data_IF_745553553896
#
_entry.id   IF_745553553896
#
_cell.length_a   1.000
_cell.length_b   1.000
_cell.length_c   1.000
_cell.angle_alpha   90.00
_cell.angle_beta   90.00
_cell.angle_gamma   90.00
#
_symmetry.space_group_name_H-M   'P 1'
#
loop_
_entity.id
_entity.type
_entity.pdbx_description
1 polymer ?
#
# COMPACT_ATOMS: atom_id res chain seq x y z
N UNK A 1 -17.79 8.71 3.83
CA UNK A 1 -18.13 8.13 2.55
C UNK A 1 -19.38 7.27 2.45
N UNK A 2 -20.77 7.03 1.73
CA UNK A 2 -21.86 6.42 1.49
C UNK A 2 -22.29 5.93 0.28
N UNK A 3 -21.82 4.29 0.35
CA UNK A 3 -23.02 3.41 -0.51
C UNK A 3 -23.89 3.89 -1.01
N UNK A 4 -24.35 3.94 -2.31
CA UNK A 4 -25.67 4.44 -2.51
C UNK A 4 -26.23 2.91 -2.68
N UNK A 5 -28.07 2.88 -2.69
CA UNK A 5 -28.69 1.92 -2.55
C UNK A 5 -28.26 0.91 -1.38
N UNK A 6 -27.41 1.13 -0.55
CA UNK A 6 -27.05 0.20 0.71
C UNK A 6 -28.51 -0.14 1.62
N UNK A 7 -28.36 -1.26 1.51
CA UNK A 7 -29.82 -1.65 2.82
C UNK A 7 -29.49 -1.54 4.28
N UNK A 8 -30.29 -0.25 4.75
CA UNK A 8 -30.33 0.08 5.63
C UNK A 8 -30.15 -0.14 6.70
N UNK A 9 -30.89 -1.61 7.18
CA UNK A 9 -30.54 -2.52 8.31
C UNK A 9 -29.16 -3.36 8.02
N UNK A 10 -28.19 -3.19 7.60
CA UNK A 10 -27.06 -3.67 7.68
C UNK A 10 -26.21 -3.08 8.59
N UNK A 11 -25.72 -3.83 9.39
CA UNK A 11 -24.87 -3.35 10.95
C UNK A 11 -23.51 -3.64 10.48
N UNK A 12 -22.15 -3.00 10.11
CA UNK A 12 -20.87 -3.32 10.16
C UNK A 12 -20.81 -4.42 11.62
N UNK A 13 -19.92 -5.26 11.27
CA UNK A 13 -19.02 -6.11 12.20
C UNK A 13 -17.66 -5.46 12.13
N UNK A 14 -17.01 -5.73 13.70
CA UNK A 14 -15.24 -5.49 13.77
C UNK A 14 -15.22 -7.05 13.33
N UNK A 15 -14.38 -6.87 12.09
CA UNK A 15 -13.41 -8.73 12.65
C UNK A 15 -12.49 -8.91 12.96
N UNK A 16 -12.75 -9.62 14.14
CA UNK A 16 -11.52 -10.40 14.49
C UNK A 16 -10.19 -11.27 14.13
N UNK A 17 -9.61 -11.13 13.52
CA UNK A 17 -8.91 -12.34 13.10
C UNK A 17 -8.33 -13.08 14.06
N UNK A 18 -8.11 -12.42 15.21
CA UNK A 18 -7.58 -13.65 16.74
C UNK A 18 -8.72 -13.61 17.58
N UNK A 19 -9.14 -15.24 17.47
CA UNK A 19 -9.64 -15.81 18.73
C UNK A 19 -8.75 -15.46 19.68
N UNK A 20 -8.83 -14.16 20.71
CA UNK A 20 -7.76 -14.72 21.96
C UNK A 20 -8.84 -16.02 22.94
N UNK A 21 -8.18 -17.32 22.45
CA UNK A 21 -8.23 -18.39 23.63
C UNK A 21 -6.98 -18.48 24.58
N UNK A 22 -7.10 -17.76 25.21
CA UNK A 22 -6.43 -18.40 26.88
C UNK A 22 -5.01 -18.22 26.17
N UNK A 23 -4.13 -17.06 26.57
CA UNK A 23 -2.55 -17.69 26.97
C UNK A 23 -1.83 -16.35 27.78
N UNK A 24 -0.83 -16.47 28.01
CA UNK A 24 -0.11 -15.15 28.72
C UNK A 24 -0.20 -14.06 28.67
N UNK A 25 -0.21 -12.96 29.37
CA UNK A 25 -0.36 -11.69 28.97
C UNK A 25 0.90 -11.13 27.87
N UNK A 26 1.63 -11.70 27.74
CA UNK A 26 2.55 -11.53 26.42
C UNK A 26 2.07 -12.06 25.28
N UNK A 27 1.49 -12.72 25.20
CA UNK A 27 1.00 -13.35 23.79
C UNK A 27 -0.12 -13.09 23.47
N UNK A 28 -1.25 -12.54 24.81
CA UNK A 28 -2.04 -11.27 24.42
C UNK A 28 -1.62 -10.12 23.86
N UNK A 29 -1.02 -9.49 24.30
CA UNK A 29 0.04 -8.16 23.80
C UNK A 29 0.41 -8.54 22.33
N UNK A 30 1.28 -9.47 21.88
CA UNK A 30 1.70 -9.74 21.08
C UNK A 30 0.68 -10.78 19.62
N UNK A 31 -0.90 -10.99 20.16
CA UNK A 31 -1.82 -10.62 19.73
C UNK A 31 -2.42 -9.42 18.75
N UNK A 32 -2.27 -8.58 20.18
CA UNK A 32 -2.95 -7.24 19.92
C UNK A 32 -1.97 -6.61 18.89
N UNK A 33 -0.74 -6.93 18.72
CA UNK A 33 -0.24 -6.21 17.41
C UNK A 33 0.17 -6.58 16.53
N UNK A 34 -0.97 -7.53 15.90
CA UNK A 34 -1.59 -8.25 14.60
C UNK A 34 -2.61 -7.42 14.31
N UNK A 35 -3.65 -7.14 15.39
CA UNK A 35 -4.99 -6.50 15.17
C UNK A 35 -5.15 -5.31 13.94
N UNK A 36 -5.94 -5.41 12.66
CA UNK A 36 -5.30 -4.70 11.42
C UNK A 36 -7.38 -4.10 12.43
N UNK A 37 -8.04 -3.28 12.30
CA UNK A 37 -9.27 -2.43 12.39
C UNK A 37 -10.02 -2.69 11.27
N UNK A 38 -10.52 -3.86 10.87
CA UNK A 38 -11.50 -3.94 9.67
C UNK A 38 -13.20 -4.09 10.19
N UNK A 39 -13.87 -3.31 9.42
CA UNK A 39 -15.05 -3.46 9.30
C UNK A 39 -15.96 -3.75 8.47
N UNK A 40 -16.70 -5.03 8.19
CA UNK A 40 -17.57 -5.41 7.27
C UNK A 40 -18.73 -5.21 7.34
N UNK A 41 -19.52 -4.94 6.69
CA UNK A 41 -20.58 -4.94 6.02
C UNK A 41 -21.05 -6.16 4.87
N UNK A 42 -21.78 -6.94 5.47
CA UNK A 42 -22.24 -8.45 4.75
C UNK A 42 -23.32 -7.60 3.67
N UNK A 43 -23.43 -8.44 3.18
CA UNK A 43 -24.77 -8.38 1.82
C UNK A 43 -25.11 -6.79 1.65
N UNK A 44 -24.40 -5.80 1.78
CA UNK A 44 -25.16 -4.65 1.65
C UNK A 44 -25.59 -4.05 0.51
N UNK A 45 -25.33 -5.09 -0.54
CA UNK A 45 -26.19 -5.51 -1.71
C UNK A 45 -26.17 -6.96 -1.63
N UNK A 46 -27.39 -6.99 -3.08
CA UNK A 46 -27.33 -8.48 -3.07
C UNK A 46 -25.91 -8.67 -3.59
N UNK A 47 -25.61 -10.39 -3.00
CA UNK A 47 -24.33 -11.15 -3.40
C UNK A 47 -22.97 -9.47 -3.26
N UNK A 48 -23.07 -8.67 -2.66
CA UNK A 48 -22.13 -8.14 -2.25
C UNK A 48 -21.62 -7.39 -1.16
N UNK A 49 -20.56 -7.31 -0.27
CA UNK A 49 -19.98 -7.31 0.61
C UNK A 49 -19.41 -6.00 0.89
N UNK A 50 -19.18 -5.25 1.63
CA UNK A 50 -18.04 -3.65 1.84
C UNK A 50 -17.35 -3.56 3.01
N UNK A 51 -16.41 -3.72 3.04
CA UNK A 51 -15.15 -4.11 3.65
C UNK A 51 -14.05 -2.44 3.94
N UNK A 52 -13.83 -2.20 5.27
CA UNK A 52 -13.35 -0.89 5.56
C UNK A 52 -12.20 -1.80 6.33
N UNK A 53 -11.06 -1.29 5.84
CA UNK A 53 -10.38 -1.51 6.28
C UNK A 53 -9.44 -0.24 7.07
N UNK A 54 -9.22 0.22 8.17
CA UNK A 54 -8.29 1.25 8.46
C UNK A 54 -6.77 1.22 9.35
N UNK A 55 -6.19 1.97 8.28
CA UNK A 55 -4.38 1.81 8.33
C UNK A 55 -4.43 3.33 8.95
N UNK A 56 -3.40 3.61 9.37
CA UNK A 56 -2.79 4.98 10.05
C UNK A 56 -2.96 6.19 8.63
N UNK A 57 -2.96 6.07 7.80
CA UNK A 57 -2.86 6.85 6.92
C UNK A 57 -3.62 6.72 5.62
N UNK A 58 -4.63 5.48 5.25
CA UNK A 58 -5.57 5.24 4.38
C UNK A 58 -6.51 4.61 5.14
N UNK A 59 -7.87 4.76 4.71
CA UNK A 59 -8.97 3.68 4.67
C UNK A 59 -9.28 3.07 3.29
N UNK A 60 -8.96 1.81 3.46
CA UNK A 60 -8.83 0.81 2.28
C UNK A 60 -10.46 0.78 2.38
N UNK A 61 -10.69 0.45 1.28
CA UNK A 61 -12.72 0.20 1.01
C UNK A 61 -12.52 -0.96 0.02
N UNK A 62 -12.72 -2.64 0.38
CA UNK A 62 -12.80 -3.25 -0.40
C UNK A 62 -14.90 -3.84 -0.53
N UNK A 63 -14.69 -3.64 -1.93
CA UNK A 63 -15.61 -4.06 -2.69
C UNK A 63 -15.74 -5.25 -3.31
N UNK A 64 -16.11 -6.06 -2.18
CA UNK A 64 -16.31 -7.85 -2.40
C UNK A 64 -17.84 -8.82 -2.84
N UNK A 65 -17.28 -8.52 -4.41
CA UNK A 65 -18.48 -9.49 -5.02
C UNK A 65 -18.47 -11.15 -4.89
N UNK A 66 -19.20 -11.43 -4.15
CA UNK A 66 -19.20 -13.04 -3.83
C UNK A 66 -20.04 -13.59 -5.35
N UNK A 67 -20.79 -13.02 -6.35
CA UNK A 67 -20.95 -14.13 -6.93
C UNK A 67 -21.14 -13.10 -8.45
N UNK A 68 -21.48 -13.87 -9.63
CA UNK A 68 -21.45 -13.11 -11.12
C UNK A 68 -23.06 -12.18 -11.04
N UNK A 69 -23.03 -10.87 -11.55
CA UNK A 69 -24.64 -10.18 -11.95
C UNK A 69 -24.00 -9.40 -13.13
N UNK A 70 -25.01 -8.41 -13.73
CA UNK A 70 -25.36 -7.78 -14.63
C UNK A 70 -24.74 -6.64 -14.77
N UNK A 71 -24.33 -6.29 -13.24
CA UNK A 71 -24.05 -5.10 -13.53
C UNK A 71 -22.81 -4.56 -11.81
N UNK A 72 -21.90 -4.21 -12.72
CA UNK A 72 -20.61 -4.04 -11.55
C UNK A 72 -19.56 -2.64 -11.10
N UNK A 73 -21.06 -1.73 -11.37
CA UNK A 73 -20.97 0.06 -11.17
C UNK A 73 -21.40 -0.02 -9.84
N UNK A 74 -20.54 0.61 -8.88
CA UNK A 74 -20.77 1.08 -7.84
C UNK A 74 -20.70 2.44 -7.41
N UNK A 75 -21.77 3.33 -6.74
CA UNK A 75 -21.89 4.75 -6.74
C UNK A 75 -21.66 5.14 -5.38
N UNK A 76 -20.74 5.88 -4.56
CA UNK A 76 -20.81 6.56 -3.42
C UNK A 76 -21.02 7.98 -3.52
N UNK A 77 -21.55 8.24 -2.44
CA UNK A 77 -21.48 10.00 -1.89
C UNK A 77 -20.28 10.14 -1.37
N UNK A 78 -19.32 11.13 -1.57
CA UNK A 78 -18.55 11.86 -0.57
C UNK A 78 -18.67 12.78 -0.38
N UNK A 79 -18.50 13.42 1.32
CA UNK A 79 -18.48 14.80 1.64
C UNK A 79 -16.93 14.94 2.47
N UNK A 80 -16.40 16.42 1.33
CA UNK A 80 -15.60 16.76 1.75
C UNK A 80 -15.76 17.96 2.45
N UNK A 81 -14.84 18.19 3.45
CA UNK A 81 -14.93 19.23 3.97
C UNK A 81 -13.46 20.14 3.62
N UNK A 82 -13.31 21.43 3.15
CA UNK A 82 -12.16 21.97 2.73
C UNK A 82 -11.01 21.53 1.52
N UNK A 83 -11.80 20.37 1.28
CA UNK A 83 -11.37 19.79 0.10
C UNK A 83 -12.00 20.15 -1.12
N UNK A 84 -11.34 19.86 -2.58
CA UNK A 84 -11.58 19.82 -4.18
C UNK A 84 -11.06 18.62 -4.41
N UNK A 85 -12.09 17.75 -5.01
CA UNK A 85 -11.68 16.49 -6.01
C UNK A 85 -12.21 16.70 -7.74
N UNK A 86 -10.97 16.10 -7.72
CA UNK A 86 -10.79 15.82 -9.47
C UNK A 86 -10.59 14.66 -9.94
N UNK A 87 -11.35 13.75 -11.24
CA UNK A 87 -10.57 13.09 -11.85
C UNK A 87 -9.40 13.45 -12.55
N UNK A 88 -8.57 12.85 -12.80
CA UNK A 88 -7.50 13.66 -13.45
C UNK A 88 -7.01 12.49 -14.88
N UNK A 89 -6.22 13.09 -15.88
CA UNK A 89 -6.38 12.48 -16.60
C UNK A 89 -5.49 10.94 -16.54
N UNK A 90 -4.59 10.59 -15.69
CA UNK A 90 -4.42 9.26 -15.19
C UNK A 90 -5.67 8.18 -14.73
N UNK A 91 -6.46 8.87 -14.48
CA UNK A 91 -7.62 8.20 -13.76
C UNK A 91 -7.90 7.99 -12.14
N UNK A 92 -7.13 9.07 -11.66
CA UNK A 92 -6.89 9.20 -10.02
C UNK A 92 -7.89 10.23 -9.94
N UNK A 93 -8.24 9.93 -8.51
CA UNK A 93 -9.28 11.49 -8.21
C UNK A 93 -7.99 12.50 -6.78
N UNK A 94 -7.73 12.99 -7.48
CA UNK A 94 -6.60 13.88 -6.89
C UNK A 94 -7.94 15.04 -5.94
N UNK A 95 -7.00 15.33 -4.27
CA UNK A 95 -8.15 15.35 -3.38
C UNK A 95 -7.75 17.25 -3.08
N UNK A 96 -7.44 18.28 -3.06
CA UNK A 96 -6.82 19.43 -2.52
C UNK A 96 -7.24 20.30 -1.90
N UNK A 97 -6.74 20.82 -1.32
CA UNK A 97 -7.29 22.09 -0.11
C UNK A 97 -7.85 22.96 -1.13
N UNK A 98 -8.98 23.52 -0.62
CA UNK A 98 -9.78 24.70 -1.39
C UNK A 98 -8.87 25.95 -1.26
N UNK A 99 -8.44 25.76 -0.25
CA UNK A 99 -7.93 27.76 -0.32
C UNK A 99 -6.61 27.67 -1.51
N UNK A 100 -5.34 26.70 -0.80
CA UNK A 100 -4.13 25.98 -1.11
C UNK A 100 -4.29 25.86 -2.51
N UNK A 101 -5.47 25.17 -3.42
CA UNK A 101 -4.77 24.18 -4.39
C UNK A 101 -4.04 22.89 -4.47
N UNK A 102 -3.20 22.70 -3.14
CA UNK A 102 -2.53 21.57 -3.07
C UNK A 102 -2.67 20.64 -2.44
N UNK A 103 -2.64 19.32 -3.62
CA UNK A 103 -2.95 18.04 -3.34
C UNK A 103 -2.29 17.01 -1.71
N UNK A 104 -3.68 17.24 -1.41
CA UNK A 104 -3.72 16.37 0.06
C UNK A 104 -3.26 14.93 0.04
N UNK A 105 -4.43 14.30 -0.66
CA UNK A 105 -4.76 12.93 -0.92
C UNK A 105 -4.67 13.21 -2.37
N UNK A 106 -4.33 11.45 -2.48
CA UNK A 106 -5.09 11.10 -4.39
C UNK A 106 -5.73 9.37 -3.65
N UNK A 107 -6.90 9.48 -4.28
CA UNK A 107 -7.60 8.43 -4.91
C UNK A 107 -7.02 7.59 -6.22
N UNK A 108 -5.84 6.62 -5.94
CA UNK A 108 -5.52 5.73 -7.10
C UNK A 108 -6.28 5.23 -7.91
N UNK A 109 -6.26 5.47 -9.54
CA UNK A 109 -7.21 3.83 -10.02
C UNK A 109 -7.28 2.70 -9.51
N UNK A 110 -8.79 2.52 -9.64
CA UNK A 110 -9.26 1.47 -9.12
C UNK A 110 -8.38 -0.11 -9.61
N UNK A 111 -8.00 -0.97 -8.68
CA UNK A 111 -7.87 -2.71 -8.92
C UNK A 111 -9.28 -3.56 -8.60
N UNK A 112 -8.78 -4.56 -9.27
CA UNK A 112 -9.80 -5.40 -9.06
C UNK A 112 -8.86 -6.91 -9.14
N UNK A 113 -8.87 -8.10 -8.16
CA UNK A 113 -8.73 -9.06 -8.59
C UNK A 113 -9.62 -10.12 -7.93
N UNK A 114 -9.38 -11.33 -8.62
CA UNK A 114 -10.11 -12.65 -8.29
C UNK A 114 -9.79 -13.18 -7.08
N UNK A 115 -10.68 -14.68 -6.45
CA UNK A 115 -10.25 -15.38 -5.55
C UNK A 115 -8.50 -16.06 -5.46
N UNK A 116 -8.49 -16.22 -6.99
CA UNK A 116 -7.08 -16.81 -7.39
C UNK A 116 -5.78 -16.13 -7.58
N UNK A 117 -6.41 -14.88 -7.10
CA UNK A 117 -5.25 -13.35 -7.59
C UNK A 117 -4.69 -13.31 -8.53
N UNK A 118 -5.77 -13.35 -9.70
CA UNK A 118 -5.96 -12.95 -10.86
C UNK A 118 -6.13 -11.70 -10.69
N UNK A 119 -5.46 -10.72 -11.71
CA UNK A 119 -5.93 -9.20 -11.51
C UNK A 119 -6.34 -8.83 -12.83
N UNK A 120 -7.76 -7.75 -12.62
CA UNK A 120 -7.55 -7.22 -14.41
C UNK A 120 -6.83 -6.09 -14.85
N UNK A 121 -6.85 -6.44 -16.18
CA UNK A 121 -6.20 -4.89 -16.28
C UNK A 121 -6.66 -3.86 -15.73
N UNK A 122 -5.53 -2.43 -15.98
CA UNK A 122 -5.76 -1.28 -15.57
C UNK A 122 -7.40 -1.01 -16.73
N UNK A 123 -6.82 -0.82 -17.46
CA UNK A 123 -8.03 -0.67 -19.17
C UNK A 123 -9.54 -0.68 -18.24
N UNK A 124 -9.50 -2.03 -17.45
CA UNK A 124 -10.82 -2.65 -17.25
C UNK A 124 -11.94 -1.79 -16.31
N UNK A 125 -10.74 -0.84 -16.20
CA UNK A 125 -11.56 -0.56 -14.65
C UNK A 125 -11.33 1.32 -14.73
N UNK A 126 -12.58 2.18 -13.82
CA UNK A 126 -12.48 3.51 -14.20
C UNK A 126 -13.21 4.17 -13.03
N UNK A 127 -13.02 5.53 -12.37
CA UNK A 127 -13.70 6.26 -12.10
C UNK A 127 -14.53 7.09 -13.09
N UNK A 128 -15.80 7.26 -12.21
CA UNK A 128 -16.60 9.00 -12.59
C UNK A 128 -16.60 9.57 -11.59
N UNK A 129 -16.08 11.04 -11.66
CA UNK A 129 -16.53 11.85 -10.52
C UNK A 129 -17.55 12.81 -11.35
N UNK A 130 -18.53 13.72 -10.59
CA UNK A 130 -19.58 14.48 -10.43
C UNK A 130 -19.21 15.03 -9.14
N UNK A 131 -19.12 16.33 -9.27
CA UNK A 131 -19.87 17.54 -8.43
C UNK A 131 -21.66 17.57 -8.18
N UNK A 132 -21.75 17.23 -6.99
CA UNK A 132 -23.24 17.55 -6.88
C UNK A 132 -23.51 18.78 -5.83
N UNK A 133 -21.96 19.94 -5.28
CA UNK A 133 -22.08 21.28 -4.90
C UNK A 133 -21.84 20.97 -3.18
N UNK A 134 -21.94 21.92 -2.86
CA UNK A 134 -21.46 22.16 -0.88
C UNK A 134 -20.76 20.92 -0.54
N UNK A 135 -19.60 20.50 -1.03
CA UNK A 135 -18.40 19.63 -0.61
C UNK A 135 -18.94 18.50 -1.05
N UNK A 136 -19.98 17.77 -1.46
CA UNK A 136 -20.36 16.27 -1.67
C UNK A 136 -20.44 16.45 -3.74
N UNK A 137 -19.35 15.19 -3.43
CA UNK A 137 -19.42 14.16 -4.79
C UNK A 137 -20.33 12.91 -5.19
N UNK A 138 -20.18 12.59 -5.85
CA UNK A 138 -20.92 11.30 -6.33
C UNK A 138 -19.46 10.62 -7.33
N UNK A 139 -18.77 10.04 -6.41
CA UNK A 139 -17.91 8.82 -6.79
C UNK A 139 -18.68 7.65 -7.57
N UNK A 140 -18.58 7.31 -8.81
CA UNK A 140 -18.55 5.56 -9.02
C UNK A 140 -17.35 5.41 -9.43
N UNK A 141 -17.55 3.68 -9.02
CA UNK A 141 -16.31 2.69 -9.47
C UNK A 141 -16.97 1.66 -10.34
N UNK A 142 -16.73 1.52 -11.97
CA UNK A 142 -17.16 0.50 -13.22
C UNK A 142 -16.14 -0.48 -13.38
N UNK A 143 -16.28 -1.30 -13.11
CA UNK A 143 -15.60 -2.80 -13.66
C UNK A 143 -16.47 -2.97 -15.01
N UNK A 144 -15.73 -3.80 -15.68
CA UNK A 144 -15.89 -4.61 -16.91
C UNK A 144 -16.44 -5.53 -16.96
N UNK A 145 -17.70 -5.53 -17.15
CA UNK A 145 -18.51 -6.62 -17.24
C UNK A 145 -18.46 -7.99 -17.55
N UNK A 146 -17.57 -7.80 -18.70
CA UNK A 146 -17.00 -9.12 -19.52
C UNK A 146 -16.27 -10.21 -18.67
N UNK A 147 -15.07 -8.99 -18.29
CA UNK A 147 -14.21 -9.60 -17.57
C UNK A 147 -14.51 -10.30 -16.14
N UNK A 148 -15.32 -9.56 -15.30
CA UNK A 148 -16.35 -10.04 -14.13
C UNK A 148 -16.95 -11.38 -14.10
N UNK A 149 -18.05 -11.74 -15.62
CA UNK A 149 -17.93 -12.63 -15.50
C UNK A 149 -18.06 -13.60 -16.39
N UNK A 150 -16.55 -13.57 -16.72
CA UNK A 150 -15.40 -14.59 -17.45
C UNK A 150 -15.70 -16.16 -16.86
N UNK A 151 -15.54 -17.22 -17.68
CA UNK A 151 -16.14 -18.40 -16.76
C UNK A 151 -14.48 -18.50 -15.95
N UNK A 152 -13.24 -18.31 -16.34
CA UNK A 152 -11.93 -17.98 -15.62
C UNK A 152 -11.72 -17.60 -14.31
N UNK A 153 -12.75 -16.86 -14.04
CA UNK A 153 -13.19 -16.03 -12.77
C UNK A 153 -13.42 -16.94 -11.63
N UNK A 154 -12.74 -16.81 -10.44
CA UNK A 154 -12.55 -17.40 -9.31
C UNK A 154 -13.47 -16.54 -8.11
N UNK A 155 -14.33 -17.14 -7.92
CA UNK A 155 -15.12 -15.70 -7.09
C UNK A 155 -14.43 -15.96 -5.44
N UNK A 156 -14.99 -15.05 -4.41
CA UNK A 156 -15.30 -13.88 -4.43
C UNK A 156 -14.19 -13.19 -5.45
N UNK A 157 -14.51 -12.06 -6.08
CA UNK A 157 -13.74 -10.56 -6.75
C UNK A 157 -13.95 -9.75 -5.77
N UNK A 158 -12.67 -8.99 -5.59
CA UNK A 158 -12.40 -7.98 -4.99
C UNK A 158 -12.05 -6.61 -5.55
N UNK A 159 -12.60 -5.66 -5.54
CA UNK A 159 -12.80 -4.33 -5.83
C UNK A 159 -11.88 -3.70 -5.17
N UNK A 160 -10.83 -2.67 -5.50
CA UNK A 160 -9.82 -1.83 -4.39
C UNK A 160 -9.79 -0.74 -4.57
N UNK A 161 -10.78 0.46 -4.20
CA UNK A 161 -10.25 1.49 -4.08
C UNK A 161 -9.44 2.08 -3.34
N UNK A 162 -8.04 2.07 -3.25
CA UNK A 162 -7.40 2.82 -2.02
C UNK A 162 -7.35 4.22 -1.86
N UNK A 163 -7.44 5.27 -0.68
CA UNK A 163 -7.02 6.20 -0.51
C UNK A 163 -5.56 5.79 0.21
N UNK A 164 -4.70 6.78 -0.72
CA UNK A 164 -3.22 7.23 -0.21
C UNK A 164 -2.61 8.19 -0.03
N UNK A 165 -1.77 8.70 0.66
CA UNK A 165 -0.91 9.78 0.76
C UNK A 165 -0.28 9.68 -0.58
N UNK A 166 -0.28 11.31 -1.07
CA UNK A 166 0.12 11.65 -2.06
C UNK A 166 1.85 11.42 -2.35
N UNK A 167 1.96 10.51 -3.91
CA UNK A 167 3.30 9.95 -3.99
C UNK A 167 4.31 10.74 -4.62
N UNK A 168 3.95 12.33 -4.17
CA UNK A 168 4.86 13.66 -4.36
C UNK A 168 5.86 13.40 -3.18
N UNK A 169 5.59 12.73 -1.87
CA UNK A 169 6.19 12.65 -0.92
C UNK A 169 7.31 11.61 -0.90
N UNK A 170 7.43 10.42 -2.18
CA UNK A 170 7.79 9.23 -2.31
C UNK A 170 9.19 10.00 -3.21
N UNK A 171 10.57 9.12 -2.86
CA UNK A 171 11.58 8.82 -3.63
C UNK A 171 11.93 7.88 -3.66
N UNK A 172 12.11 6.95 -4.79
CA UNK A 172 12.75 5.63 -5.01
C UNK A 172 13.73 6.03 -6.54
N UNK A 173 14.07 4.59 -6.18
CA UNK A 173 15.51 4.36 -7.54
C UNK A 173 16.29 2.36 -6.92
N UNK A 174 17.06 2.63 -8.17
CA UNK A 174 17.79 1.53 -8.03
C UNK A 174 19.19 2.58 -8.28
N UNK A 175 20.29 1.35 -7.55
CA UNK A 175 21.74 1.96 -8.19
C UNK A 175 22.68 0.52 -8.77
N UNK A 176 23.70 0.86 -9.45
CA UNK A 176 23.86 -0.53 -10.21
C UNK A 176 25.62 -0.23 -9.43
N UNK A 177 26.28 -1.57 -9.51
CA UNK A 177 27.79 -1.43 -9.43
C UNK A 177 28.41 -1.84 -10.49
N UNK A 178 28.00 -1.95 -11.74
CA UNK A 178 28.66 -2.55 -13.11
C UNK A 178 28.22 -1.57 -14.08
N UNK A 179 27.36 -0.31 -13.23
CA UNK A 179 27.45 1.32 -13.93
C UNK A 179 27.53 1.96 -12.80
N UNK A 180 28.49 2.28 -11.83
CA UNK A 180 28.48 2.88 -10.46
C UNK A 180 28.30 4.19 -9.93
N UNK A 181 27.96 4.96 -11.26
CA UNK A 181 28.18 6.33 -11.37
C UNK A 181 26.64 6.73 -11.96
N UNK A 182 25.75 5.78 -12.23
CA UNK A 182 24.11 5.52 -12.59
C UNK A 182 23.18 5.96 -11.94
N UNK A 183 22.73 7.30 -11.59
CA UNK A 183 21.51 7.11 -10.85
C UNK A 183 20.36 7.08 -11.82
N UNK A 184 19.26 6.31 -11.01
CA UNK A 184 17.66 6.01 -11.95
C UNK A 184 16.50 6.72 -11.14
N UNK A 185 16.46 7.79 -10.81
CA UNK A 185 15.57 8.27 -10.07
C UNK A 185 13.98 8.28 -10.92
N UNK A 186 13.96 8.00 -12.47
CA UNK A 186 12.86 8.27 -13.83
C UNK A 186 12.58 6.89 -13.99
N UNK A 187 13.51 6.05 -13.65
CA UNK A 187 13.06 4.64 -14.25
C UNK A 187 11.92 3.96 -13.82
N UNK A 188 10.98 3.84 -14.66
CA UNK A 188 9.44 3.02 -14.04
C UNK A 188 9.82 1.19 -12.99
N UNK A 189 10.57 1.47 -13.11
CA UNK A 189 10.93 0.08 -12.06
C UNK A 189 12.36 0.29 -11.38
N UNK A 190 12.24 -0.56 -10.01
CA UNK A 190 13.27 -0.94 -9.27
C UNK A 190 14.27 -2.38 -9.16
N UNK A 191 15.20 -2.11 -9.97
CA UNK A 191 15.78 -3.33 -10.13
C UNK A 191 16.15 -3.83 -8.61
N UNK A 192 16.58 -5.20 -8.28
CA UNK A 192 17.42 -5.78 -7.37
C UNK A 192 18.08 -7.21 -7.78
N UNK A 193 19.48 -7.34 -7.98
CA UNK A 193 20.14 -8.55 -7.63
C UNK A 193 21.42 -7.95 -6.75
N UNK A 194 22.39 -8.73 -7.19
CA UNK A 194 23.53 -8.74 -6.16
C UNK A 194 24.40 -7.60 -6.94
N UNK A 195 24.16 -7.16 -7.94
CA UNK A 195 24.37 -5.72 -8.76
C UNK A 195 24.07 -4.74 -8.71
N UNK A 196 22.42 -5.07 -7.85
CA UNK A 196 21.67 -3.38 -8.42
C UNK A 196 20.80 -3.69 -7.07
N UNK A 197 20.83 -2.85 -6.35
CA UNK A 197 20.19 -2.41 -5.01
C UNK A 197 19.15 -1.31 -5.34
N UNK A 198 17.97 -1.78 -4.65
CA UNK A 198 16.28 -0.60 -4.62
C UNK A 198 16.62 0.09 -3.24
N UNK A 199 16.35 1.57 -3.41
CA UNK A 199 15.72 2.24 -2.87
C UNK A 199 14.38 2.92 -2.65
N UNK A 200 13.91 3.30 -1.57
CA UNK A 200 12.58 3.94 -1.39
C UNK A 200 12.69 4.78 0.12
N UNK A 201 12.68 5.94 -0.32
CA UNK A 201 11.77 6.88 1.12
C UNK A 201 10.40 7.68 0.91
N UNK A 202 10.32 8.01 1.84
CA UNK A 202 9.10 9.06 1.81
C UNK A 202 9.15 10.08 2.78
N UNK A 203 9.16 11.67 2.01
CA UNK A 203 9.98 12.85 2.67
C UNK A 203 9.05 12.99 3.92
N UNK A 204 7.70 12.44 4.26
CA UNK A 204 6.54 13.11 5.03
C UNK A 204 6.02 11.80 5.67
N UNK A 205 6.17 11.56 6.78
CA UNK A 205 5.43 10.51 7.68
C UNK A 205 4.02 11.14 8.25
N UNK A 206 2.96 9.93 7.55
CA UNK A 206 1.72 10.57 8.22
C UNK A 206 1.76 10.71 10.34
N UNK A 207 0.61 12.07 9.83
CA UNK A 207 0.38 11.71 11.30
C UNK A 207 -0.53 10.93 12.30
N UNK A 208 0.71 10.51 13.18
CA UNK A 208 0.17 9.51 14.37
C UNK A 208 -0.16 9.77 15.86
N UNK A 209 -1.02 10.10 16.60
CA UNK A 209 -1.18 10.36 18.00
C UNK A 209 -0.46 10.04 18.31
N UNK A 210 0.66 10.65 19.31
CA UNK A 210 1.29 10.04 20.30
C UNK A 210 0.97 9.36 21.85
N UNK A 211 -0.16 9.33 21.80
CA UNK A 211 -1.05 7.90 22.42
C UNK A 211 -1.01 6.94 21.95
N UNK A 212 -0.42 7.08 20.29
CA UNK A 212 -1.06 5.38 19.80
C UNK A 212 0.22 4.76 19.70
N UNK A 213 -0.31 3.28 19.48
CA UNK A 213 0.93 2.61 19.35
C UNK A 213 0.90 2.11 18.16
N UNK A 214 2.10 1.66 17.48
CA UNK A 214 2.36 1.28 15.89
C UNK A 214 2.46 -0.13 16.52
N UNK A 215 0.92 -1.09 15.78
CA UNK A 215 1.11 -2.38 15.78
C UNK A 215 1.58 -3.22 14.63
N UNK A 216 1.46 -2.37 13.52
CA UNK A 216 2.48 -2.71 11.90
C UNK A 216 3.20 -1.87 11.11
N UNK A 217 3.47 -2.28 10.24
CA UNK A 217 4.35 -1.10 9.47
C UNK A 217 4.89 -2.12 8.15
N UNK A 218 4.34 -2.00 7.07
CA UNK A 218 5.05 -2.81 5.71
C UNK A 218 5.49 -1.85 4.14
N UNK A 219 6.26 -2.20 3.53
CA UNK A 219 6.17 -1.85 2.15
C UNK A 219 6.15 -2.65 1.41
N UNK A 220 5.74 -2.28 0.39
CA UNK A 220 4.88 -3.51 -0.47
C UNK A 220 5.62 -3.02 -2.09
N UNK A 221 5.95 -3.59 -3.42
CA UNK A 221 6.55 -3.73 -3.98
C UNK A 221 5.59 -4.44 -5.17
N UNK A 222 5.18 -4.03 -6.35
CA UNK A 222 4.61 -5.22 -7.44
C UNK A 222 5.61 -5.69 -8.35
N UNK A 223 5.55 -7.07 -8.04
CA UNK A 223 7.12 -7.39 -9.40
C UNK A 223 6.66 -6.99 -10.98
N UNK A 224 7.42 -6.54 -11.78
CA UNK A 224 7.24 -6.57 -12.99
C UNK A 224 8.11 -8.06 -13.47
N UNK A 225 9.19 -8.27 -13.10
CA UNK A 225 9.60 -9.51 -13.78
C UNK A 225 10.59 -10.05 -12.34
N UNK A 226 10.27 -11.67 -12.31
CA UNK A 226 10.94 -12.55 -11.44
C UNK A 226 12.21 -13.71 -11.43
N UNK A 227 12.56 -13.54 -10.89
CA UNK A 227 14.17 -14.54 -11.20
C UNK A 227 14.36 -15.12 -9.48
N UNK A 228 14.07 -15.60 -8.92
CA UNK A 228 14.63 -16.39 -7.79
C UNK A 228 14.68 -16.17 -6.90
N UNK A 229 15.21 -14.75 -6.39
CA UNK A 229 16.08 -13.94 -5.62
C UNK A 229 15.45 -13.92 -4.09
N UNK A 230 16.09 -14.42 -3.33
CA UNK A 230 15.74 -14.05 -1.71
C UNK A 230 16.26 -12.39 -1.55
N UNK A 231 15.06 -11.74 -1.46
CA UNK A 231 15.08 -10.05 -1.46
C UNK A 231 14.92 -9.74 0.33
N UNK A 232 15.96 -9.13 0.39
CA UNK A 232 15.82 -8.28 2.07
C UNK A 232 15.53 -6.60 1.60
N UNK A 233 14.84 -6.05 2.72
CA UNK A 233 14.43 -5.12 3.26
C UNK A 233 15.47 -4.62 4.19
N UNK A 234 16.01 -3.69 4.39
CA UNK A 234 17.45 -3.06 5.30
C UNK A 234 17.23 -1.27 5.61
N UNK A 235 17.24 -1.23 6.51
CA UNK A 235 17.19 0.18 6.84
C UNK A 235 18.23 1.20 6.38
N UNK A 236 17.85 2.36 5.62
CA UNK A 236 19.04 2.86 5.50
C UNK A 236 19.14 3.97 6.60
N UNK A 237 21.15 4.18 6.70
CA UNK A 237 21.40 4.52 7.82
C UNK A 237 22.06 5.74 7.27
N UNK A 238 21.89 6.33 6.22
CA UNK A 238 22.66 8.00 5.89
C UNK A 238 21.80 8.69 4.64
N UNK A 239 21.65 9.51 4.77
CA UNK A 239 20.54 10.45 3.94
C UNK A 239 20.98 10.36 2.52
N UNK A 240 19.83 10.49 1.61
CA UNK A 240 20.53 10.03 0.41
C UNK A 240 19.21 11.07 -0.73
N UNK A 241 19.54 11.08 -1.79
CA UNK A 241 18.08 12.19 -2.45
C UNK A 241 18.39 10.92 -3.83
N UNK A 242 17.81 11.77 -5.20
CA UNK A 242 17.53 11.32 -6.91
C UNK A 242 18.77 10.96 -7.06
N UNK A 243 20.43 11.64 -6.88
CA UNK A 243 21.36 11.72 -6.95
C UNK A 243 22.22 10.26 -6.71
N UNK A 244 21.70 9.54 -6.11
CA UNK A 244 22.09 8.51 -5.49
C UNK A 244 22.80 7.49 -6.49
N UNK A 245 23.88 6.98 -6.07
CA UNK A 245 25.01 6.16 -7.18
C UNK A 245 25.31 4.89 -6.19
N UNK A 246 25.99 4.09 -6.98
CA UNK A 246 26.87 2.96 -6.00
C UNK A 246 28.00 3.70 -5.59
N UNK A 247 28.99 4.60 -6.13
CA UNK A 247 29.95 4.81 -5.96
C UNK A 247 29.60 5.70 -4.30
N UNK A 248 28.78 6.52 -4.67
CA UNK A 248 28.08 7.77 -3.16
C UNK A 248 27.74 6.25 -2.39
N UNK A 249 27.29 5.39 -2.19
CA UNK A 249 27.41 4.43 -0.44
C UNK A 249 28.24 3.88 -0.22
N UNK A 250 29.83 3.68 -1.24
CA UNK A 250 30.79 3.35 -0.32
C UNK A 250 31.88 4.49 -0.91
N UNK A 251 31.67 5.55 -0.37
CA UNK A 251 32.67 6.41 -0.10
C UNK A 251 33.09 7.07 0.97
N UNK A 252 33.77 7.82 1.13
CA UNK A 252 34.25 8.01 3.14
C UNK A 252 33.08 8.57 3.57
N UNK A 253 32.11 9.35 2.79
CA UNK A 253 30.82 9.83 3.94
C UNK A 253 29.89 9.30 2.81
N UNK A 254 29.66 8.53 3.41
CA UNK A 254 28.32 7.51 1.90
C UNK A 254 27.13 7.91 2.42
N UNK A 255 26.53 7.87 1.23
CA UNK A 255 24.91 8.55 1.20
C UNK A 255 24.32 6.82 0.96
N UNK A 256 22.74 7.09 1.50
CA UNK A 256 21.99 5.71 1.46
C UNK A 256 22.85 4.78 2.27
N UNK A 257 23.51 4.78 2.76
CA UNK A 257 24.41 3.37 3.23
C UNK A 257 23.46 2.32 4.18
N UNK A 258 23.76 0.94 3.76
CA UNK A 258 22.59 0.40 3.79
C UNK A 258 23.25 -0.12 5.62
N UNK A 259 22.08 -0.52 6.16
CA UNK A 259 22.62 -1.41 7.67
C UNK A 259 22.80 -2.98 6.80
N UNK A 260 23.10 -3.91 7.78
CA UNK A 260 23.54 -5.05 7.56
C UNK A 260 22.94 -5.91 8.21
N UNK A 261 21.92 -5.36 9.08
CA UNK A 261 20.53 -5.98 10.21
C UNK A 261 19.49 -6.10 8.83
N UNK A 262 18.97 -7.69 8.45
CA UNK A 262 17.82 -7.91 7.85
C UNK A 262 16.68 -7.40 8.40
N UNK A 263 15.30 -6.62 8.23
CA UNK A 263 14.33 -6.22 8.61
C UNK A 263 13.61 -7.44 8.33
N UNK A 264 13.48 -7.48 7.10
CA UNK A 264 12.59 -8.88 6.62
C UNK A 264 12.67 -9.10 5.16
N UNK A 265 12.49 -10.32 4.91
CA UNK A 265 13.13 -10.75 3.54
C UNK A 265 11.57 -11.91 2.72
N UNK A 266 11.58 -11.45 1.45
CA UNK A 266 11.05 -12.29 0.50
C UNK A 266 11.80 -13.53 -0.48
N UNK A 267 11.35 -14.46 -1.23
CA UNK A 267 11.46 -15.10 -2.20
C UNK A 267 10.68 -14.86 -3.14
N UNK A 268 11.29 -14.14 -4.03
CA UNK A 268 10.93 -13.84 -5.66
C UNK A 268 10.90 -15.09 -6.33
N UNK A 269 10.09 -15.85 -6.96
CA UNK A 269 10.28 -17.01 -7.34
C UNK A 269 10.51 -17.14 -9.06
N UNK A 270 11.63 -17.56 -9.44
CA UNK A 270 11.92 -17.83 -10.92
C UNK A 270 10.79 -18.11 -11.49
N UNK A 271 9.65 -18.67 -11.68
CA UNK A 271 8.50 -19.05 -12.08
C UNK A 271 7.89 -17.80 -12.72
N UNK A 272 7.20 -17.76 -13.69
CA UNK A 272 6.38 -16.59 -14.41
C UNK A 272 4.97 -16.13 -13.45
N UNK A 273 4.74 -17.43 -12.26
CA UNK A 273 3.93 -17.46 -11.51
C UNK A 273 3.69 -16.28 -10.73
N UNK A 274 5.37 -15.53 -10.16
CA UNK A 274 5.23 -14.39 -9.66
C UNK A 274 5.00 -12.95 -10.44
N UNK A 275 4.74 -13.08 -11.57
CA UNK A 275 4.41 -11.92 -12.53
C UNK A 275 3.32 -11.33 -11.68
N UNK A 276 3.75 -9.86 -11.97
CA UNK A 276 2.35 -8.89 -11.64
C UNK A 276 2.04 -9.17 -9.67
N UNK A 277 2.44 -9.98 -9.18
CA UNK A 277 2.82 -10.02 -7.42
C UNK A 277 2.97 -8.99 -6.67
N UNK A 278 2.11 -8.67 -6.05
CA UNK A 278 2.94 -7.67 -4.85
C UNK A 278 3.38 -8.65 -3.67
N UNK A 279 4.45 -8.16 -3.20
CA UNK A 279 5.63 -8.51 -2.10
C UNK A 279 5.63 -7.72 -1.02
N UNK A 280 5.18 -7.96 0.62
CA UNK A 280 5.14 -7.16 1.48
C UNK A 280 6.47 -7.18 2.16
N UNK A 281 7.35 -6.70 2.48
CA UNK A 281 8.23 -6.27 3.72
C UNK A 281 7.78 -5.69 4.96
N UNK A 282 8.03 -6.33 6.32
CA UNK A 282 7.75 -5.78 7.43
C UNK A 282 8.68 -4.78 7.90
N UNK A 283 8.59 -3.82 8.10
CA UNK A 283 9.45 -2.69 8.89
C UNK A 283 8.68 -2.11 9.88
N UNK A 284 8.50 -2.77 10.52
CA UNK A 284 7.17 -1.92 11.81
C UNK A 284 8.40 -1.30 12.91
N UNK A 285 9.91 -2.54 13.27
CA UNK A 285 10.51 -2.43 13.85
C UNK A 285 11.16 -0.61 13.70
N UNK A 286 11.28 -0.38 12.51
CA UNK A 286 12.10 0.56 11.85
C UNK A 286 10.87 2.31 11.70
N UNK A 287 9.97 1.62 11.61
CA UNK A 287 9.12 2.52 11.24
C UNK A 287 8.42 3.24 12.88
N UNK A 288 8.18 2.11 14.17
CA UNK A 288 8.42 2.64 15.07
C UNK A 288 9.71 3.35 15.70
N UNK A 289 10.69 3.22 15.39
CA UNK A 289 12.07 3.92 15.37
C UNK A 289 11.61 5.61 14.54
N UNK A 290 11.44 5.64 13.56
CA UNK A 290 11.09 7.06 13.17
C UNK A 290 10.04 7.79 13.93
N UNK A 291 8.81 7.03 14.38
CA UNK A 291 8.50 8.26 15.31
C UNK A 291 8.69 8.54 16.83
N UNK A 292 10.04 7.76 16.67
CA UNK A 292 10.35 7.67 18.06
C UNK A 292 11.95 8.73 17.64
N UNK A 293 11.99 8.98 16.61
CA UNK A 293 12.94 10.49 16.81
C UNK A 293 14.34 10.19 15.93
N UNK A 294 14.37 8.67 15.53
CA UNK A 294 15.37 8.44 14.70
C UNK A 294 15.25 9.21 13.04
N UNK A 295 16.16 9.89 12.58
CA UNK A 295 16.12 10.10 11.47
C UNK A 295 15.19 8.83 10.57
N UNK A 296 14.57 9.41 9.36
CA UNK A 296 13.69 8.55 8.29
C UNK A 296 14.47 8.87 6.58
N UNK A 297 15.23 7.74 7.09
CA UNK A 297 16.29 7.28 5.39
C UNK A 297 15.79 6.62 4.71
N UNK A 298 14.44 5.88 4.91
CA UNK A 298 14.23 5.20 4.28
C UNK A 298 14.70 4.30 4.33
N UNK A 299 13.93 3.03 3.18
CA UNK A 299 14.08 1.26 3.26
C UNK A 299 15.06 0.70 1.58
N UNK A 300 16.31 -0.21 2.18
CA UNK A 300 16.58 -0.02 0.82
C UNK A 300 16.46 -1.90 0.97
N UNK A 301 16.69 -2.20 -0.20
CA UNK A 301 15.90 -3.88 -0.82
C UNK A 301 17.72 -4.24 -1.58
N UNK A 302 17.74 -5.48 -1.07
CA UNK A 302 19.21 -6.01 -1.94
C UNK A 302 18.83 -7.60 -1.34
N UNK A 303 19.69 -8.21 -2.08
CA UNK A 303 19.69 -9.55 -1.67
C UNK A 303 19.67 -10.30 -0.48
N UNK A 304 19.45 -11.16 -0.14
CA UNK A 304 19.63 -12.23 1.83
C UNK A 304 21.08 -12.21 1.16
N UNK A 305 21.81 -13.41 0.28
CA UNK A 305 22.92 -13.47 0.17
C UNK A 305 23.51 -13.12 -1.60
N UNK A 306 24.41 -12.29 -1.05
CA UNK A 306 24.87 -11.81 -2.90
C UNK A 306 25.70 -13.33 -3.39
N UNK A 307 25.34 -14.24 -2.91
CA UNK A 307 25.48 -15.40 -3.86
C UNK A 307 24.68 -16.08 -5.17
N UNK A 308 23.42 -15.68 -5.06
CA UNK A 308 22.35 -16.23 -5.73
C UNK A 308 21.65 -16.00 -6.69
N UNK A 309 21.69 -14.19 -6.52
CA UNK A 309 20.82 -13.01 -6.93
C UNK A 309 21.91 -12.38 -8.75
N UNK A 310 22.43 -13.37 -9.68
CA UNK A 310 22.76 -13.10 -10.63
C UNK A 310 22.07 -12.45 -11.58
N UNK A 311 20.95 -12.35 -11.38
CA UNK A 311 19.41 -12.16 -12.74
C UNK A 311 18.80 -10.87 -11.75
N UNK A 312 18.60 -9.63 -11.93
CA UNK A 312 17.93 -8.73 -11.23
C UNK A 312 16.33 -8.71 -11.05
N UNK A 313 15.25 -9.17 -10.46
CA UNK A 313 14.15 -8.93 -10.03
C UNK A 313 13.88 -7.49 -10.53
N UNK A 314 12.63 -7.03 -10.91
CA UNK A 314 12.56 -5.94 -11.30
C UNK A 314 11.10 -5.84 -10.68
N UNK A 315 10.84 -4.20 -9.93
CA UNK A 315 9.43 -4.35 -9.54
C UNK A 315 9.10 -3.07 -10.08
N UNK A 316 7.79 -2.44 -9.78
CA UNK A 316 7.52 -1.05 -10.11
C UNK A 316 7.82 -0.16 -9.70
N UNK A 317 7.83 0.90 -9.93
CA UNK A 317 8.70 2.21 -9.26
C UNK A 317 7.41 3.46 -8.85
N UNK A 318 7.89 4.29 -8.38
CA UNK A 318 6.46 5.13 -8.50
C UNK A 318 6.86 6.14 -9.60
N UNK A 319 7.83 5.92 -10.97
CA UNK A 319 7.48 6.25 -12.17
C UNK A 319 6.78 5.18 -12.85
N UNK A 320 6.27 4.12 -12.71
CA UNK A 320 5.42 3.13 -12.89
C UNK A 320 3.93 4.16 -14.19
N UNK A 321 3.92 3.88 -15.76
CA UNK A 321 3.04 4.12 -15.81
C UNK A 321 1.42 3.23 -15.17
N UNK A 322 1.86 2.94 -14.52
CA UNK A 322 0.58 2.10 -14.12
C UNK A 322 0.26 2.15 -12.89
N UNK A 323 -0.30 3.14 -11.96
CA UNK A 323 -0.37 3.38 -10.28
C UNK A 323 -0.84 1.99 -9.95
N UNK A 324 -1.50 1.02 -10.10
CA UNK A 324 -1.19 -0.80 -9.70
C UNK A 324 0.08 -1.00 -9.44
N UNK A 325 1.76 -0.12 -10.03
CA UNK A 325 2.33 -1.34 -9.80
C UNK A 325 3.28 -0.03 -8.55
N UNK A 326 2.81 0.73 -8.31
CA UNK A 326 3.59 1.60 -6.75
C UNK A 326 3.74 0.80 -6.12
N UNK A 327 5.04 1.52 -5.40
CA UNK A 327 5.23 0.82 -3.88
C UNK A 327 4.43 1.60 -2.74
N UNK A 328 3.89 0.88 -2.29
CA UNK A 328 3.12 0.89 -1.40
C UNK A 328 3.47 1.19 0.25
N UNK A 329 3.27 1.97 1.03
CA UNK A 329 3.77 1.91 2.60
C UNK A 329 2.47 1.88 3.64
N UNK A 330 2.53 1.27 4.37
CA UNK A 330 1.35 0.89 5.37
C UNK A 330 1.63 0.72 6.72
N UNK A 331 0.93 1.55 7.23
CA UNK A 331 1.09 1.79 9.28
C UNK A 331 -0.13 1.60 9.70
N UNK A 332 -0.17 0.22 10.35
CA UNK A 332 -1.00 -0.03 11.19
C UNK A 332 -0.75 0.70 12.79
N UNK A 333 -1.82 1.31 13.53
CA UNK A 333 -1.47 1.44 14.85
C UNK A 333 -3.10 1.41 15.60
N UNK A 334 -2.76 1.61 17.22
CA UNK A 334 -4.06 1.88 17.73
C UNK A 334 -3.93 2.69 18.88
N UNK A 335 -4.63 3.91 19.03
CA UNK A 335 -4.75 5.10 19.39
C UNK A 335 -5.10 4.18 21.63
N UNK A 336 -4.46 4.40 22.04
CA UNK A 336 -4.36 4.51 23.61
C UNK A 336 -5.08 5.17 24.65
N UNK A 337 -5.85 6.24 23.81
CA UNK A 337 -6.34 7.08 24.91
C UNK A 337 -7.48 6.27 25.39
N UNK A 338 -8.44 5.01 24.99
CA UNK A 338 -9.38 4.50 25.55
C UNK A 338 -9.06 3.66 26.67
N UNK A 339 -7.63 3.17 26.62
CA UNK A 339 -6.91 2.24 27.92
C UNK A 339 -6.60 2.57 28.93
N UNK A 340 -6.50 4.01 29.10
CA UNK A 340 -5.48 4.40 30.49
C UNK A 340 -6.98 3.88 31.49
N UNK A 341 -8.03 4.56 31.20
CA UNK A 341 -9.27 4.20 32.12
C UNK A 341 -9.70 2.70 32.73
N UNK A 342 -8.62 1.34 32.35
CA UNK A 342 -9.06 0.18 32.96
C UNK A 342 -7.90 -0.07 33.73
N UNK A 343 -7.08 0.47 33.84
CA UNK A 343 -5.87 0.15 34.58
C UNK A 343 -5.31 0.65 36.12
N UNK A 344 -6.41 1.39 36.17
CA UNK A 344 -6.67 2.42 37.72
C UNK A 344 -7.60 1.32 38.70
N UNK A 345 -8.18 0.23 38.41
CA UNK A 345 -8.65 -0.37 39.32
C UNK A 345 -8.52 -1.94 39.63
#
# INVERSE_FOLDING_TARGET
MSLDGAIKKTTGSIIDNNSMDGSTKLQKMLTLENLSARVLYKDILDGVDLEYIINSYDVKENIIVKKKSTNYSYTFTIKLNNLNAVLDEKGQILLSDASSGTVEYIIPTPTAYDADGVYADSSLLCYSLSDTGNGKYTLRVNVDTDWMNSDDRAYPIVIDPPISVPISSVTDLDINSTNADRSSPADPSIFVSSTWHGYWKTSSLPYIPESAYITGAQISLRSTSNYGNYIGAYQVLTDWDSTLTWNKTIADSPQGKMSSYLLDYNCVNSDNADDNKRFYWDITSLVRSWYSGTANYGVGFKPVSDTTASKASAFGSSEASDSSYYPQFTINYRDMKGIESYWAY
#
